data_IF_438813212233
#
_entry.id   IF_438813212233
#
_cell.length_a   1.000
_cell.length_b   1.000
_cell.length_c   1.000
_cell.angle_alpha   90.00
_cell.angle_beta   90.00
_cell.angle_gamma   90.00
#
_symmetry.space_group_name_H-M   'P 1'
#
loop_
_entity.id
_entity.type
_entity.pdbx_description
1 polymer ?
#
# COMPACT_ATOMS: atom_id res chain seq x y z
N UNK A 1 -3.66 -15.68 -9.25
CA UNK A 1 -4.49 -15.02 -8.55
C UNK A 1 -3.23 -13.77 -8.01
N UNK A 2 -3.71 -12.73 -8.32
CA UNK A 2 -2.70 -11.86 -8.01
C UNK A 2 -3.44 -11.07 -6.57
N UNK A 3 -2.77 -10.69 -5.70
CA UNK A 3 -3.22 -9.88 -4.34
C UNK A 3 -2.28 -8.58 -4.45
N UNK A 4 -2.98 -7.84 -4.55
CA UNK A 4 -2.21 -6.60 -3.80
C UNK A 4 -2.20 -5.56 -2.63
N UNK A 5 -1.60 -5.05 -2.07
CA UNK A 5 -1.45 -4.42 -1.26
C UNK A 5 -1.39 -2.62 -0.93
N UNK A 6 -1.14 -1.79 -0.16
CA UNK A 6 -0.80 -0.38 0.04
C UNK A 6 -0.24 0.18 0.77
N UNK A 7 1.04 0.74 0.04
CA UNK A 7 1.82 1.57 0.82
C UNK A 7 1.32 3.24 0.84
N UNK A 8 2.08 3.74 1.82
CA UNK A 8 1.90 5.13 1.89
C UNK A 8 3.05 5.62 2.58
N UNK A 9 3.33 7.70 2.40
CA UNK A 9 4.25 8.08 2.62
C UNK A 9 3.76 9.43 2.90
N UNK A 10 3.66 10.36 4.31
CA UNK A 10 3.91 11.41 3.62
C UNK A 10 5.05 12.37 3.04
N UNK A 11 4.56 13.22 1.75
CA UNK A 11 5.73 13.60 0.95
C UNK A 11 6.75 14.10 1.75
N UNK A 12 7.00 14.22 2.66
CA UNK A 12 8.19 14.79 3.49
C UNK A 12 9.26 13.52 3.75
N UNK A 13 8.25 12.30 3.72
CA UNK A 13 9.06 11.33 4.40
C UNK A 13 9.83 10.78 3.14
N UNK A 14 10.66 9.23 3.77
CA UNK A 14 11.84 9.32 1.87
C UNK A 14 11.21 7.72 2.20
N UNK A 15 10.73 6.99 2.92
CA UNK A 15 10.41 5.43 2.63
C UNK A 15 8.66 5.91 2.99
N UNK A 16 7.86 4.61 2.46
CA UNK A 16 7.11 4.02 2.39
C UNK A 16 6.52 3.09 3.40
N UNK A 17 5.58 3.41 4.20
CA UNK A 17 5.28 2.51 4.65
C UNK A 17 3.63 1.76 4.92
N UNK A 18 3.86 0.25 5.30
CA UNK A 18 1.94 0.25 5.32
C UNK A 18 1.05 0.63 5.59
N UNK A 19 0.15 1.20 5.02
CA UNK A 19 -0.98 1.74 5.25
C UNK A 19 -2.09 0.76 6.10
N UNK A 20 -2.10 0.13 5.67
CA UNK A 20 -3.74 -1.03 6.01
C UNK A 20 -3.05 -2.57 6.02
N UNK A 21 -3.33 -3.47 6.63
CA UNK A 21 -2.95 -4.31 6.85
C UNK A 21 -4.21 -5.57 5.57
N UNK A 22 -4.94 -4.70 4.56
CA UNK A 22 -5.97 -4.83 4.11
C UNK A 22 -5.10 -5.51 2.58
N UNK A 23 -5.32 -6.82 2.31
CA UNK A 23 -4.81 -7.43 0.86
C UNK A 23 -6.05 -7.21 -0.02
N UNK A 24 -5.95 -6.69 -1.24
CA UNK A 24 -7.00 -6.36 -2.32
C UNK A 24 -6.67 -7.84 -3.31
N UNK A 25 -7.96 -7.78 -3.85
CA UNK A 25 -7.50 -8.75 -5.34
C UNK A 25 -7.44 -8.44 -6.38
N UNK A 26 -7.96 -7.16 -6.53
CA UNK A 26 -7.63 -6.09 -7.65
C UNK A 26 -7.37 -4.79 -7.42
N UNK A 27 -6.18 -4.59 -8.64
CA UNK A 27 -5.05 -3.13 -7.94
C UNK A 27 -6.43 -2.13 -8.22
N UNK A 28 -7.60 -1.94 -9.19
CA UNK A 28 -8.14 -0.56 -9.25
C UNK A 28 -9.14 -0.75 -8.12
N UNK A 29 -9.17 -1.67 -7.02
CA UNK A 29 -9.62 -1.20 -5.83
C UNK A 29 -8.73 -0.92 -4.87
N UNK A 30 -7.69 -1.38 -4.37
CA UNK A 30 -6.63 -1.07 -3.71
C UNK A 30 -6.46 0.86 -4.24
N UNK A 31 -6.33 1.03 -5.42
CA UNK A 31 -6.21 2.27 -5.96
C UNK A 31 -7.24 3.65 -5.31
N UNK A 32 -8.78 3.01 -5.39
CA UNK A 32 -9.59 3.71 -5.18
C UNK A 32 -9.64 3.76 -3.48
N UNK A 33 -9.71 2.84 -2.75
CA UNK A 33 -9.49 2.90 -1.27
C UNK A 33 -8.42 4.07 -0.77
N UNK A 34 -7.40 3.95 -1.74
CA UNK A 34 -6.53 5.33 -1.34
C UNK A 34 -7.14 6.69 -1.67
N UNK A 35 -7.37 6.68 -3.20
CA UNK A 35 -8.35 7.94 -3.39
C UNK A 35 -9.33 8.47 -2.40
N UNK A 36 -9.78 7.35 -1.64
CA UNK A 36 -11.20 7.57 -0.62
C UNK A 36 -10.24 7.80 0.59
N UNK A 37 -9.09 7.27 1.58
CA UNK A 37 -9.04 7.12 2.63
C UNK A 37 -7.89 8.27 2.62
N UNK A 38 -6.95 8.47 1.54
CA UNK A 38 -5.90 9.06 1.76
C UNK A 38 -5.81 10.50 1.77
N UNK A 39 -5.00 11.32 2.80
CA UNK A 39 -5.24 12.91 2.81
C UNK A 39 -4.06 13.56 1.72
N UNK A 40 -4.25 14.81 1.35
CA UNK A 40 -4.09 15.56 0.32
C UNK A 40 -2.23 15.59 0.79
N UNK A 41 -1.29 15.53 1.49
CA UNK A 41 -0.04 15.47 1.47
C UNK A 41 0.67 14.41 1.16
N UNK A 42 -0.12 13.03 1.45
CA UNK A 42 0.60 11.91 1.28
C UNK A 42 0.40 11.08 -0.12
N UNK A 43 1.30 10.34 -0.30
CA UNK A 43 1.60 9.62 -1.46
C UNK A 43 1.67 8.15 -1.65
N UNK A 44 0.82 7.36 -2.38
CA UNK A 44 0.64 5.95 -2.08
C UNK A 44 1.19 5.29 -3.06
N UNK A 45 1.41 4.01 -3.33
CA UNK A 45 1.74 3.37 -4.58
C UNK A 45 1.11 1.63 -3.41
N UNK A 46 0.76 1.07 -4.63
CA UNK A 46 0.14 -0.01 -5.10
C UNK A 46 0.54 -1.40 -5.36
N UNK A 47 1.57 -2.22 -4.78
CA UNK A 47 2.01 -3.25 -4.81
C UNK A 47 1.87 -4.48 -4.78
N UNK A 48 2.30 -5.28 -5.55
CA UNK A 48 1.88 -7.31 -5.53
C UNK A 48 1.96 -7.76 -4.11
N UNK A 49 1.16 -8.37 -3.89
CA UNK A 49 1.53 -8.65 -2.82
C UNK A 49 1.91 -10.53 -2.53
N UNK A 50 3.34 -10.33 -2.40
CA UNK A 50 4.43 -11.97 -2.30
C UNK A 50 5.15 -11.54 -1.16
N UNK A 51 5.71 -12.97 -0.83
CA UNK A 51 6.25 -13.47 0.05
C UNK A 51 7.70 -12.38 0.32
N UNK A 52 8.42 -11.81 -1.06
CA UNK A 52 9.41 -11.15 -0.41
C UNK A 52 8.65 -9.33 0.15
N UNK A 53 7.76 -9.01 -0.79
CA UNK A 53 7.13 -7.96 -0.06
C UNK A 53 6.56 -7.98 1.04
N UNK A 54 5.92 -9.91 1.48
CA UNK A 54 5.38 -9.86 2.71
C UNK A 54 6.27 -9.50 3.95
N UNK A 55 7.72 -10.13 3.16
CA UNK A 55 8.86 -9.93 4.66
C UNK A 55 9.11 -8.51 4.62
N UNK A 56 9.20 -7.87 3.39
CA UNK A 56 9.77 -6.47 3.67
C UNK A 56 9.08 -5.40 4.64
N UNK A 57 7.73 -5.84 4.87
CA UNK A 57 6.76 -4.78 5.02
C UNK A 57 5.87 -5.28 6.75
N UNK A 58 5.65 -6.56 6.85
CA UNK A 58 5.17 -7.52 7.58
C UNK A 58 5.84 -7.91 8.90
N UNK A 59 7.02 -8.01 8.26
CA UNK A 59 8.60 -9.10 9.37
C UNK A 59 8.59 -7.80 10.51
N UNK A 60 8.63 -6.74 10.49
CA UNK A 60 9.36 -6.03 10.91
C UNK A 60 8.54 -5.80 12.83
#
# INVERSE_FOLDING_TARGET
>A
MMLYFVLFKHKKDKEYKLFTNTIFDKENEAEEFCKKSMKRNYEHKVLEYNKENHDRYWSK
#
